data_IF_844306811110
#
_entry.id   IF_844306811110
#
_cell.length_a   1.000
_cell.length_b   1.000
_cell.length_c   1.000
_cell.angle_alpha   90.00
_cell.angle_beta   90.00
_cell.angle_gamma   90.00
#
_symmetry.space_group_name_H-M   'P 1'
#
loop_
_entity.id
_entity.type
_entity.pdbx_description
1 polymer ?
#
# COMPACT_ATOMS: atom_id res chain seq x y z
N UNK A 1 -16.47 1.86 4.31
CA UNK A 1 -14.82 1.32 3.90
C UNK A 1 -14.73 0.13 3.35
N UNK A 2 -13.69 0.02 2.52
CA UNK A 2 -13.80 -1.27 1.83
C UNK A 2 -12.05 -1.45 1.94
N UNK A 3 -11.57 -2.50 2.47
CA UNK A 3 -9.93 -2.83 2.52
C UNK A 3 -9.62 -3.92 1.47
N UNK A 4 -8.71 -3.76 0.69
CA UNK A 4 -8.48 -4.69 -0.23
C UNK A 4 -7.47 -5.18 0.03
N UNK A 5 -7.00 -6.48 0.41
CA UNK A 5 -6.32 -7.49 0.82
C UNK A 5 -5.68 -8.93 -0.08
N UNK A 6 -4.28 -8.71 -0.10
CA UNK A 6 -3.32 -8.35 0.54
C UNK A 6 -2.02 -7.44 -0.10
N UNK A 7 -1.20 -6.73 0.25
CA UNK A 7 0.23 -6.97 -0.20
C UNK A 7 1.06 -7.69 0.71
N UNK A 8 1.16 -9.35 0.00
CA UNK A 8 1.64 -10.18 0.44
C UNK A 8 2.80 -10.34 1.10
N UNK A 9 3.93 -9.85 -0.44
CA UNK A 9 5.36 -9.59 -0.38
C UNK A 9 5.88 -8.37 -0.43
N UNK A 10 6.49 -7.98 0.63
CA UNK A 10 7.09 -6.74 0.98
C UNK A 10 8.44 -7.20 1.44
N UNK A 11 9.27 -6.09 1.11
CA UNK A 11 10.75 -5.87 2.40
C UNK A 11 11.80 -5.48 1.71
N UNK A 12 13.11 -5.77 2.63
CA UNK A 12 14.86 -5.33 2.28
C UNK A 12 14.99 -5.65 0.80
N UNK A 13 14.15 -6.51 0.09
CA UNK A 13 14.78 -6.81 -1.11
C UNK A 13 14.49 -5.91 -2.41
N UNK A 14 13.19 -5.12 -2.34
CA UNK A 14 12.57 -4.04 -2.74
C UNK A 14 11.76 -5.05 -3.80
N UNK A 15 11.30 -6.31 -3.50
CA UNK A 15 10.27 -7.27 -4.15
C UNK A 15 8.76 -6.76 -3.73
N UNK A 16 7.67 -6.55 -4.24
CA UNK A 16 6.16 -6.46 -3.86
C UNK A 16 5.44 -7.04 -4.40
N UNK A 17 4.70 -7.96 -3.92
CA UNK A 17 3.18 -8.55 -4.58
C UNK A 17 2.31 -8.38 -4.13
N UNK A 18 1.05 -8.35 -4.68
CA UNK A 18 -0.25 -7.81 -4.58
C UNK A 18 -0.97 -8.86 -5.09
N UNK A 19 -1.70 -9.59 -4.13
CA UNK A 19 -2.64 -10.75 -4.04
C UNK A 19 -4.04 -10.36 -4.19
N UNK A 20 -4.69 -10.28 -4.91
CA UNK A 20 -5.97 -9.94 -4.78
C UNK A 20 -6.35 -11.62 -5.26
N UNK A 21 -5.99 -12.48 -4.80
CA UNK A 21 -6.86 -13.92 -5.16
C UNK A 21 -7.52 -14.09 -6.57
N UNK A 22 -6.80 -13.76 -7.92
CA UNK A 22 -7.09 -13.62 -9.12
C UNK A 22 -8.32 -13.14 -9.48
N UNK A 23 -8.50 -11.91 -8.66
CA UNK A 23 -9.72 -10.90 -9.28
C UNK A 23 -8.71 -9.91 -10.52
N UNK A 24 -9.55 -9.49 -12.02
CA UNK A 24 -8.89 -8.86 -12.63
C UNK A 24 -8.60 -7.16 -12.29
N UNK A 25 -6.89 -7.39 -12.83
CA UNK A 25 -6.83 -5.73 -12.03
C UNK A 25 -6.92 -4.36 -12.78
N UNK A 26 -7.57 -5.17 -14.05
CA UNK A 26 -7.89 -4.16 -15.25
C UNK A 26 -9.06 -3.25 -15.11
N UNK A 27 -9.56 -4.05 -13.87
CA UNK A 27 -11.15 -3.15 -13.95
C UNK A 27 -11.13 -2.66 -12.32
N UNK A 28 -10.23 -2.70 -11.44
CA UNK A 28 -10.33 -2.28 -9.67
C UNK A 28 -9.88 -1.14 -10.07
N UNK A 29 -9.30 -0.10 -11.15
CA UNK A 29 -8.89 0.77 -10.68
C UNK A 29 -10.23 2.11 -10.96
N UNK A 30 -11.13 1.54 -11.99
CA UNK A 30 -12.47 2.41 -12.18
C UNK A 30 -13.48 2.16 -10.76
N UNK A 31 -13.39 0.90 -10.43
CA UNK A 31 -14.58 0.36 -9.28
C UNK A 31 -13.77 1.34 -8.05
N UNK A 32 -12.93 1.33 -7.18
CA UNK A 32 -12.14 2.20 -6.73
C UNK A 32 -12.78 3.89 -6.66
N UNK A 33 -12.16 3.86 -7.72
CA UNK A 33 -13.24 5.77 -8.34
C UNK A 33 -14.79 5.73 -8.35
N UNK A 34 -15.34 4.32 -8.87
CA UNK A 34 -16.96 4.57 -8.33
C UNK A 34 -16.71 4.32 -6.92
N UNK A 35 -16.41 3.60 -5.71
CA UNK A 35 -16.68 3.21 -4.65
C UNK A 35 -16.57 4.60 -3.52
N UNK A 36 -15.34 5.61 -4.24
CA UNK A 36 -15.36 7.17 -3.78
C UNK A 36 -16.00 7.92 -4.42
N UNK A 37 -16.56 7.98 -5.08
CA UNK A 37 -17.82 8.74 -5.75
C UNK A 37 -18.96 8.39 -5.09
N UNK A 38 -19.13 7.11 -4.47
CA UNK A 38 -20.08 6.92 -3.47
C UNK A 38 -20.22 7.43 -1.76
N UNK A 39 -18.89 8.14 -1.53
CA UNK A 39 -18.25 8.08 -0.39
C UNK A 39 -17.74 6.85 0.53
N UNK A 40 -17.34 6.07 -0.09
CA UNK A 40 -16.82 4.96 0.46
C UNK A 40 -15.36 4.50 -0.03
N UNK A 41 -14.43 4.93 1.46
CA UNK A 41 -13.10 5.26 1.07
C UNK A 41 -12.44 3.48 0.74
N UNK A 42 -11.64 3.58 -0.02
CA UNK A 42 -11.32 2.54 -0.12
C UNK A 42 -9.51 2.08 0.00
N UNK A 43 -9.38 1.82 1.38
CA UNK A 43 -7.91 1.15 1.34
C UNK A 43 -7.25 -0.19 1.04
N UNK A 44 -5.74 -0.36 1.19
CA UNK A 44 -4.89 -1.45 0.73
C UNK A 44 -4.28 -2.29 2.07
N UNK A 45 -4.53 -3.15 2.42
CA UNK A 45 -4.30 -4.24 3.50
C UNK A 45 -2.50 -4.61 2.75
N UNK A 46 -2.02 -4.29 3.86
CA UNK A 46 -0.69 -5.54 3.46
C UNK A 46 -0.43 -6.18 4.66
N UNK A 47 0.88 -6.95 4.46
CA UNK A 47 0.72 -8.96 5.33
C UNK A 47 0.06 -9.47 4.96
N UNK A 48 -0.76 -9.62 5.92
CA UNK A 48 -2.04 -10.94 5.82
C UNK A 48 -0.94 -12.43 6.30
N UNK A 49 -1.72 -13.80 6.35
CA UNK A 49 -0.74 -14.77 7.00
C UNK A 49 -0.05 -15.47 6.30
N UNK A 50 0.30 -14.65 5.21
CA UNK A 50 1.70 -15.64 4.45
C UNK A 50 2.82 -15.24 5.07
N UNK A 51 4.10 -15.82 4.63
CA UNK A 51 5.74 -15.24 5.58
C UNK A 51 6.29 -14.44 4.25
N UNK A 52 5.72 -14.06 3.62
CA UNK A 52 6.35 -13.30 2.25
C UNK A 52 6.50 -11.67 2.80
N UNK A 53 6.75 -11.24 4.08
CA UNK A 53 7.09 -9.93 4.19
C UNK A 53 8.02 -9.87 5.60
N UNK A 54 8.71 -8.55 5.42
CA UNK A 54 9.04 -8.08 6.78
C UNK A 54 9.80 -6.99 6.61
N UNK A 55 9.82 -6.34 6.98
CA UNK A 55 10.61 -4.75 7.57
C UNK A 55 11.54 -4.50 8.30
N UNK A 56 13.04 -5.09 8.18
CA UNK A 56 14.02 -5.14 9.80
C UNK A 56 14.56 -4.23 9.42
N UNK A 57 14.42 -2.83 8.66
CA UNK A 57 15.28 -1.76 8.90
C UNK A 57 15.06 -0.18 8.42
N UNK A 58 14.78 0.61 8.91
CA UNK A 58 14.51 1.95 7.95
C UNK A 58 14.21 1.76 7.11
N UNK A 59 15.35 2.28 6.11
CA UNK A 59 15.73 2.03 4.98
C UNK A 59 14.36 0.95 4.04
N UNK A 60 14.00 -0.45 4.20
CA UNK A 60 12.75 -1.26 4.06
C UNK A 60 11.52 -0.74 3.97
N UNK A 61 11.32 0.15 5.24
CA UNK A 61 10.26 0.89 5.37
C UNK A 61 10.25 2.12 4.71
N UNK A 62 10.97 2.73 4.39
CA UNK A 62 10.68 3.98 3.36
C UNK A 62 10.57 3.16 1.97
N UNK A 63 11.44 2.34 1.72
CA UNK A 63 11.25 2.01 0.34
C UNK A 63 9.76 1.03 0.05
N UNK A 64 9.39 0.67 1.17
CA UNK A 64 8.44 0.03 1.00
C UNK A 64 7.05 1.59 0.83
N UNK A 65 7.23 2.73 1.80
CA UNK A 65 6.61 3.17 1.51
C UNK A 65 6.64 4.23 0.69
N UNK A 66 7.53 4.16 -0.36
CA UNK A 66 7.82 5.06 -1.78
C UNK A 66 7.37 3.65 -2.61
N UNK A 67 7.26 2.79 -2.59
CA UNK A 67 6.50 1.16 -3.53
C UNK A 67 5.17 1.69 -3.72
N UNK A 68 4.54 1.56 -2.07
CA UNK A 68 2.86 1.95 -2.09
C UNK A 68 2.50 3.70 -2.36
N UNK A 69 3.35 5.11 -1.93
CA UNK A 69 3.01 5.74 -2.64
C UNK A 69 3.16 6.23 -4.40
N UNK A 70 4.10 5.59 -5.01
CA UNK A 70 4.35 5.46 -6.20
C UNK A 70 3.13 4.83 -6.96
N UNK A 71 2.58 3.47 -6.38
CA UNK A 71 1.66 2.70 -7.47
C UNK A 71 0.57 2.80 -7.23
N UNK A 72 0.28 3.26 -5.81
CA UNK A 72 -0.98 3.17 -5.13
C UNK A 72 -2.12 4.10 -4.70
N UNK A 73 -0.73 5.38 -4.31
CA UNK A 73 -1.33 6.58 -4.05
C UNK A 73 -1.23 7.74 -4.68
N UNK A 74 -0.47 8.98 -4.41
CA UNK A 74 -0.81 10.31 -4.99
C UNK A 74 0.65 10.51 -5.45
N UNK A 75 1.76 9.61 -5.68
CA UNK A 75 3.38 9.65 -6.05
C UNK A 75 3.02 9.38 -7.57
N UNK A 76 3.91 9.53 -8.13
CA UNK A 76 4.31 9.50 -9.74
C UNK A 76 6.05 9.16 -9.92
N UNK A 77 6.54 7.92 -10.52
CA UNK A 77 7.92 8.05 -10.41
C UNK A 77 8.03 7.30 -11.87
N UNK A 78 8.70 7.78 -12.89
CA UNK A 78 9.03 6.70 -13.90
C UNK A 78 9.34 5.29 -14.02
N UNK A 79 8.96 4.15 -14.52
CA UNK A 79 9.47 2.96 -14.48
C UNK A 79 8.24 2.19 -13.00
N UNK A 80 7.91 3.00 -12.79
CA UNK A 80 6.94 2.43 -11.65
C UNK A 80 5.69 2.05 -11.69
N UNK A 81 4.98 0.70 -11.81
CA UNK A 81 3.76 0.61 -12.75
C UNK A 81 2.90 0.33 -11.19
N UNK A 82 1.66 1.12 -11.81
CA UNK A 82 0.47 1.94 -10.82
C UNK A 82 -0.53 0.38 -11.74
N UNK A 83 -0.62 -0.63 -10.37
CA UNK A 83 -1.57 -1.16 -10.61
C UNK A 83 -3.19 -1.45 -11.07
N UNK A 84 -3.58 0.01 -10.47
CA UNK A 84 -4.66 0.58 -10.42
C UNK A 84 -5.04 2.02 -11.30
N UNK A 85 -4.19 2.36 -12.21
CA UNK A 85 -3.95 3.42 -13.13
C UNK A 85 -4.00 4.24 -12.34
N UNK A 86 -4.86 5.86 -12.33
CA UNK A 86 -4.89 6.79 -11.87
C UNK A 86 -5.59 6.87 -10.72
N UNK A 87 -6.02 5.27 -10.07
CA UNK A 87 -6.99 5.38 -8.89
C UNK A 87 -6.01 5.94 -7.72
N UNK A 88 -6.34 6.61 -6.66
CA UNK A 88 -5.65 6.70 -5.19
C UNK A 88 -6.08 6.44 -3.99
N UNK A 89 -5.53 5.30 -3.64
CA UNK A 89 -6.37 4.57 -2.54
C UNK A 89 -6.24 5.81 -1.10
N UNK A 90 -7.59 5.50 -0.26
CA UNK A 90 -7.78 6.31 1.08
C UNK A 90 -7.12 6.01 2.09
N UNK A 91 -6.02 4.82 2.23
CA UNK A 91 -5.76 4.27 3.19
C UNK A 91 -5.05 3.14 3.08
N UNK A 92 -3.90 2.69 4.08
CA UNK A 92 -2.93 1.40 4.44
C UNK A 92 -3.59 0.77 6.03
N UNK A 93 -3.37 -0.20 5.80
CA UNK A 93 -4.35 -1.19 6.16
C UNK A 93 -2.82 -2.09 7.03
N UNK A 94 -2.47 -2.40 8.24
CA UNK A 94 -1.33 -3.15 8.74
C UNK A 94 -1.94 -4.31 9.46
N UNK A 95 -2.18 -5.52 8.51
CA UNK A 95 -2.41 -6.91 9.11
C UNK A 95 -0.81 -7.74 8.94
N UNK A 96 -0.42 -7.77 10.63
CA UNK A 96 0.87 -7.96 10.70
C UNK A 96 1.20 -9.14 12.03
N UNK A 97 0.33 -10.43 11.17
CA UNK A 97 0.61 -12.03 11.88
C UNK A 97 1.63 -12.38 12.39
N UNK A 98 2.93 -11.88 11.28
CA UNK A 98 4.49 -12.31 11.67
C UNK A 98 4.88 -10.86 11.24
N UNK A 99 5.99 -11.27 12.64
CA UNK A 99 6.68 -9.71 12.52
C UNK A 99 7.90 -10.22 13.46
N UNK A 100 9.05 -9.38 13.86
CA UNK A 100 10.39 -9.33 15.13
C UNK A 100 10.03 -7.72 15.52
N UNK A 101 11.17 -8.16 16.84
CA UNK A 101 11.57 -6.56 17.27
C UNK A 101 11.86 -5.55 16.59
N UNK A 102 12.82 -6.06 15.56
CA UNK A 102 13.78 -5.44 14.93
C UNK A 102 13.16 -4.60 13.55
N UNK A 103 12.14 -5.06 13.23
CA UNK A 103 10.92 -4.38 12.16
C UNK A 103 10.48 -2.71 12.49
N UNK A 104 10.38 -2.28 11.59
CA UNK A 104 10.61 -0.65 11.16
C UNK A 104 9.11 -0.50 10.73
N UNK A 105 7.84 -1.27 11.21
CA UNK A 105 6.13 -0.45 10.90
C UNK A 105 6.06 1.16 11.36
N UNK A 106 6.82 0.61 12.49
CA UNK A 106 6.65 2.23 13.45
C UNK A 106 7.42 3.78 12.20
N UNK A 107 7.96 3.41 11.36
CA UNK A 107 8.62 4.61 10.53
C UNK A 107 7.54 4.66 8.95
N UNK A 108 7.17 3.42 8.84
CA UNK A 108 6.31 3.31 7.74
C UNK A 108 4.94 3.58 8.27
N UNK A 109 4.41 3.69 9.15
CA UNK A 109 3.05 4.60 9.63
C UNK A 109 3.66 5.51 9.97
N UNK A 110 4.61 6.20 10.31
CA UNK A 110 4.94 7.79 10.52
C UNK A 110 4.91 8.53 9.33
N UNK A 111 5.57 7.76 8.23
CA UNK A 111 5.79 7.95 6.95
C UNK A 111 4.92 8.50 5.99
N UNK A 112 3.61 7.43 6.37
CA UNK A 112 2.11 7.32 5.50
C UNK A 112 1.35 8.47 6.11
N UNK A 113 1.09 8.80 7.55
CA UNK A 113 0.77 9.84 8.34
C UNK A 113 1.02 11.29 7.76
N UNK A 114 2.62 11.47 7.53
CA UNK A 114 3.00 12.71 7.16
C UNK A 114 2.61 12.87 5.61
N UNK A 115 3.04 11.88 4.94
CA UNK A 115 2.17 12.43 3.46
C UNK A 115 0.30 12.78 3.61
N UNK A 116 -0.24 11.83 3.93
CA UNK A 116 -1.73 12.05 4.14
C UNK A 116 -2.20 13.59 4.81
N UNK A 117 -0.91 14.32 5.76
CA UNK A 117 -0.96 15.47 6.36
C UNK A 117 -0.35 16.51 4.92
N UNK A 118 0.23 16.50 4.60
CA UNK A 118 0.94 17.09 3.05
C UNK A 118 0.25 17.06 2.01
N UNK A 119 -0.54 15.89 2.06
CA UNK A 119 -2.20 15.42 0.98
C UNK A 119 -3.53 16.66 0.60
N UNK A 120 -3.62 17.26 2.37
CA UNK A 120 -4.47 17.89 2.55
C UNK A 120 -4.50 19.84 2.67
N UNK A 121 -3.13 19.89 2.27
CA UNK A 121 -2.75 21.39 1.73
C UNK A 121 -2.54 21.55 0.74
N UNK A 122 -2.86 20.75 -0.19
CA UNK A 122 -2.85 21.01 -1.93
C UNK A 122 -4.54 21.14 -2.11
#
# INVERSE_FOLDING_TARGET
MVTMSFLDVSGANGKYHLDLSGHDLSAVGADIKHCQSKGVPVSLSIGGYGTGYSLPSNRSALDLFDHLWNSYFGGSKPGVRRPFGDAWLDGVDLFLEHGTPADRYDVLALATSAAARGSRCT
#
